data_IF_839282890898
#
_entry.id   IF_839282890898
#
_cell.length_a   1.000
_cell.length_b   1.000
_cell.length_c   1.000
_cell.angle_alpha   90.00
_cell.angle_beta   90.00
_cell.angle_gamma   90.00
#
_symmetry.space_group_name_H-M   'P 1'
#
loop_
_entity.id
_entity.type
_entity.pdbx_description
1 polymer ?
#
# COMPACT_ATOMS: atom_id res chain seq x y z
N UNK A 1 14.24 -20.69 -31.53
CA UNK A 1 13.86 -20.10 -30.44
C UNK A 1 14.75 -19.37 -30.26
N UNK A 2 14.86 -17.19 -29.97
CA UNK A 2 15.89 -16.76 -29.55
C UNK A 2 16.13 -17.32 -28.09
N UNK A 3 16.93 -17.22 -27.22
CA UNK A 3 17.09 -17.81 -26.14
C UNK A 3 16.17 -16.97 -25.37
N UNK A 4 15.13 -16.87 -24.75
CA UNK A 4 14.58 -15.93 -23.76
C UNK A 4 15.82 -15.69 -22.29
N UNK A 5 16.30 -14.31 -22.33
CA UNK A 5 17.01 -14.28 -21.26
C UNK A 5 16.08 -14.89 -20.12
N UNK A 6 15.99 -15.25 -19.05
CA UNK A 6 15.85 -16.13 -17.71
C UNK A 6 15.32 -14.45 -17.16
N UNK A 7 14.14 -14.71 -17.38
CA UNK A 7 13.24 -13.70 -16.86
C UNK A 7 13.63 -13.57 -15.04
N UNK A 8 14.16 -12.73 -14.62
CA UNK A 8 14.32 -12.69 -13.10
C UNK A 8 13.58 -12.00 -12.25
N UNK A 9 12.38 -11.48 -12.80
CA UNK A 9 11.36 -10.72 -12.14
C UNK A 9 11.88 -9.55 -11.34
N UNK A 10 12.78 -9.14 -12.14
CA UNK A 10 13.26 -7.57 -11.61
C UNK A 10 12.57 -6.32 -11.97
N UNK A 11 12.18 -6.44 -13.34
CA UNK A 11 11.26 -5.37 -14.09
C UNK A 11 9.61 -5.63 -13.75
N UNK A 12 9.44 -6.85 -12.91
CA UNK A 12 7.99 -6.68 -12.18
C UNK A 12 7.02 -6.89 -13.56
N UNK A 13 5.85 -6.19 -13.64
CA UNK A 13 4.78 -5.98 -14.23
C UNK A 13 5.07 -4.95 -15.62
N UNK A 14 6.07 -4.04 -15.13
CA UNK A 14 6.82 -3.03 -15.89
C UNK A 14 7.65 -3.68 -17.50
N UNK A 15 7.44 -4.16 -18.29
CA UNK A 15 7.98 -4.96 -19.06
C UNK A 15 7.54 -4.54 -20.36
N UNK A 16 6.79 -3.54 -20.68
CA UNK A 16 6.12 -2.99 -22.10
C UNK A 16 7.42 -2.18 -22.23
N UNK A 17 7.66 -2.35 -23.87
CA UNK A 17 8.38 -1.51 -24.47
C UNK A 17 8.10 -1.32 -25.92
N UNK A 18 8.58 -0.57 -26.39
CA UNK A 18 7.98 -0.53 -28.18
C UNK A 18 9.23 0.63 -28.76
N UNK A 19 9.68 0.45 -29.86
CA UNK A 19 10.06 1.16 -30.93
C UNK A 19 9.05 2.22 -31.71
N UNK A 20 7.76 2.52 -31.07
CA UNK A 20 6.97 3.44 -32.25
C UNK A 20 7.24 4.66 -31.36
N UNK A 21 6.99 5.64 -31.78
CA UNK A 21 7.51 6.93 -31.44
C UNK A 21 6.04 7.76 -31.22
N UNK A 22 5.05 7.46 -30.55
CA UNK A 22 3.63 8.23 -30.47
C UNK A 22 4.29 9.67 -30.17
N UNK A 23 3.56 10.25 -30.80
CA UNK A 23 3.25 12.33 -29.81
C UNK A 23 2.77 12.25 -28.93
N UNK A 24 3.40 12.73 -27.66
CA UNK A 24 2.90 12.99 -26.21
C UNK A 24 3.63 14.21 -26.23
N UNK A 25 1.44 15.04 -25.53
CA UNK A 25 2.05 16.37 -25.62
C UNK A 25 1.45 16.55 -24.43
N UNK A 26 2.35 17.35 -23.12
CA UNK A 26 2.04 17.71 -22.10
C UNK A 26 1.73 18.87 -21.84
N UNK A 27 1.14 19.86 -20.23
CA UNK A 27 0.91 20.93 -20.34
C UNK A 27 1.78 21.67 -20.09
N UNK A 28 3.08 21.25 -19.67
CA UNK A 28 4.32 22.00 -18.35
C UNK A 28 5.22 20.94 -18.70
N UNK A 29 6.33 21.31 -18.08
CA UNK A 29 7.55 20.27 -17.67
C UNK A 29 7.16 20.61 -16.29
N UNK A 30 7.45 19.36 -15.54
CA UNK A 30 7.61 19.30 -14.34
C UNK A 30 8.17 17.49 -14.13
N UNK A 31 8.71 17.35 -12.45
CA UNK A 31 9.22 15.88 -12.58
C UNK A 31 8.52 14.64 -12.71
N UNK A 32 6.82 14.93 -12.15
CA UNK A 32 5.88 14.06 -12.28
C UNK A 32 5.46 14.06 -14.01
N UNK A 33 5.61 15.36 -14.81
CA UNK A 33 4.96 14.96 -16.23
C UNK A 33 5.85 14.17 -16.92
N UNK A 34 7.15 14.79 -16.56
CA UNK A 34 8.13 13.77 -17.21
C UNK A 34 8.19 12.79 -17.32
N UNK A 35 7.94 11.75 -15.60
CA UNK A 35 7.87 10.80 -15.73
C UNK A 35 6.83 10.25 -16.55
N UNK A 36 5.09 10.56 -16.33
CA UNK A 36 4.34 9.79 -17.46
C UNK A 36 4.32 10.41 -18.86
N UNK A 37 5.27 11.30 -19.45
CA UNK A 37 5.72 11.67 -20.74
C UNK A 37 6.87 10.02 -20.99
N UNK A 38 7.20 10.41 -20.02
CA UNK A 38 8.56 9.08 -20.79
C UNK A 38 8.02 8.07 -20.54
N UNK A 39 7.10 7.02 -19.83
CA UNK A 39 6.24 5.61 -19.51
C UNK A 39 5.43 5.97 -20.96
N UNK A 40 4.81 6.83 -21.41
CA UNK A 40 3.86 6.82 -22.62
C UNK A 40 5.09 6.50 -23.62
N UNK A 41 6.19 7.29 -24.00
CA UNK A 41 7.36 7.06 -24.43
C UNK A 41 7.66 5.65 -25.19
N UNK A 42 7.80 5.09 -24.00
CA UNK A 42 9.11 3.61 -23.72
C UNK A 42 7.78 2.42 -24.01
N UNK A 43 6.63 3.05 -23.53
CA UNK A 43 5.29 1.33 -24.06
C UNK A 43 4.59 1.61 -24.64
N UNK A 44 4.07 3.05 -25.01
CA UNK A 44 2.30 3.51 -25.71
C UNK A 44 2.68 3.07 -27.15
N UNK A 45 2.08 2.13 -27.71
CA UNK A 45 1.90 1.94 -28.96
C UNK A 45 0.58 2.53 -30.13
N UNK A 46 -0.24 3.04 -29.06
CA UNK A 46 -0.92 3.70 -29.70
C UNK A 46 -1.06 5.16 -30.13
N UNK A 47 -2.13 5.49 -30.18
CA UNK A 47 -2.47 7.05 -30.96
C UNK A 47 -1.92 8.38 -30.25
N UNK A 48 -1.35 9.29 -30.58
CA UNK A 48 -1.17 10.53 -30.26
C UNK A 48 -1.71 10.74 -28.96
N UNK A 49 -1.20 11.26 -27.79
CA UNK A 49 -1.63 11.49 -26.68
C UNK A 49 -1.36 12.94 -26.24
N UNK A 50 -2.44 13.70 -25.50
CA UNK A 50 -2.17 15.17 -24.92
C UNK A 50 -2.80 15.37 -23.84
N UNK A 51 -1.75 15.40 -22.85
CA UNK A 51 -2.04 15.41 -21.13
C UNK A 51 -2.65 16.69 -21.22
N UNK A 52 -3.64 16.86 -19.88
CA UNK A 52 -4.41 17.87 -20.01
C UNK A 52 -4.87 17.88 -18.59
N UNK A 53 -3.96 19.50 -18.00
CA UNK A 53 -4.57 19.71 -16.63
C UNK A 53 -5.88 20.51 -16.17
N UNK A 54 -6.52 20.37 -15.61
CA UNK A 54 -8.17 20.68 -15.49
C UNK A 54 -8.91 19.96 -14.79
N UNK A 55 -9.34 21.12 -13.83
CA UNK A 55 -10.28 20.90 -12.55
C UNK A 55 -11.61 20.50 -13.35
N UNK A 56 -12.25 19.44 -12.93
CA UNK A 56 -12.99 18.77 -13.47
C UNK A 56 -14.21 18.01 -12.10
N UNK A 57 -15.58 17.94 -12.06
CA UNK A 57 -15.95 18.09 -10.70
C UNK A 57 -16.73 16.80 -10.94
N UNK A 58 -16.46 15.80 -11.71
CA UNK A 58 -16.54 14.55 -11.57
C UNK A 58 -15.65 13.60 -11.56
N UNK A 59 -14.05 14.85 -11.21
CA UNK A 59 -13.16 13.64 -10.73
C UNK A 59 -12.08 14.11 -9.68
N UNK A 60 -12.10 13.21 -8.65
CA UNK A 60 -10.88 13.12 -7.70
C UNK A 60 -9.90 13.96 -8.17
N UNK A 61 -8.87 14.39 -6.91
CA UNK A 61 -8.15 15.06 -7.53
C UNK A 61 -6.92 13.71 -7.82
N UNK A 62 -6.85 12.38 -7.84
CA UNK A 62 -5.96 11.58 -8.56
C UNK A 62 -6.99 11.27 -9.91
N UNK A 63 -8.07 11.22 -9.93
CA UNK A 63 -9.04 10.77 -10.77
C UNK A 63 -8.43 11.91 -12.64
N UNK A 64 -8.87 10.70 -13.20
CA UNK A 64 -8.71 10.92 -14.64
C UNK A 64 -9.91 10.64 -15.76
N UNK A 65 -9.65 11.83 -16.52
CA UNK A 65 -10.66 10.98 -18.14
C UNK A 65 -9.94 10.44 -18.97
N UNK A 66 -10.06 9.76 -19.77
CA UNK A 66 -9.35 9.62 -20.96
C UNK A 66 -10.33 9.42 -22.26
N UNK A 67 -10.18 10.87 -23.41
CA UNK A 67 -11.69 10.35 -24.20
C UNK A 67 -10.54 10.60 -25.56
N UNK A 68 -11.17 9.01 -26.51
CA UNK A 68 -10.96 9.19 -27.71
C UNK A 68 -11.35 10.17 -29.03
N UNK A 69 -11.26 10.89 -29.54
CA UNK A 69 -11.66 11.82 -30.45
C UNK A 69 -11.05 11.77 -31.74
N UNK A 70 -11.80 10.55 -32.68
CA UNK A 70 -11.08 10.58 -34.22
C UNK A 70 -9.72 10.18 -33.55
N UNK A 71 -8.83 10.25 -34.32
CA UNK A 71 -6.97 9.70 -34.05
C UNK A 71 -6.51 10.29 -33.13
N UNK A 72 -7.13 10.62 -31.90
CA UNK A 72 -6.13 11.29 -30.82
C UNK A 72 -6.62 10.76 -29.61
N UNK A 73 -5.89 10.21 -28.62
CA UNK A 73 -6.55 10.60 -27.41
C UNK A 73 -6.01 12.08 -26.29
N UNK A 74 -7.27 12.21 -25.54
CA UNK A 74 -7.13 13.56 -24.60
C UNK A 74 -6.96 12.58 -22.90
N UNK A 75 -5.99 13.01 -22.34
CA UNK A 75 -5.87 12.56 -20.91
C UNK A 75 -6.27 13.98 -20.24
N UNK A 76 -7.35 14.19 -19.23
CA UNK A 76 -7.56 14.87 -18.59
C UNK A 76 -7.73 14.80 -17.13
N UNK A 77 -6.90 15.34 -16.00
CA UNK A 77 -6.77 15.34 -14.63
C UNK A 77 -6.54 16.56 -14.05
N UNK A 78 -7.07 17.00 -12.63
CA UNK A 78 -6.96 17.95 -11.48
C UNK A 78 -5.59 17.91 -11.60
N UNK A 79 -4.58 17.28 -11.28
CA UNK A 79 -3.42 16.73 -10.56
C UNK A 79 -2.16 15.92 -11.71
N UNK A 80 -0.94 16.39 -11.72
CA UNK A 80 -0.43 15.71 -12.65
C UNK A 80 0.10 14.42 -12.23
N UNK A 81 -0.10 13.64 -10.51
CA UNK A 81 -0.45 12.62 -10.15
C UNK A 81 -1.23 12.03 -11.00
N UNK A 82 -2.91 12.21 -10.83
CA UNK A 82 -3.72 11.70 -11.76
C UNK A 82 -3.49 11.40 -13.30
N UNK A 83 -2.48 12.27 -13.77
CA UNK A 83 -2.01 12.29 -14.98
C UNK A 83 -1.26 11.16 -15.45
N UNK A 84 0.20 11.18 -14.11
CA UNK A 84 0.73 9.84 -14.38
C UNK A 84 0.22 8.14 -14.05
N UNK A 85 -0.98 8.44 -13.35
CA UNK A 85 -1.92 7.07 -13.13
C UNK A 85 -2.79 6.89 -14.85
N UNK A 86 -3.01 8.00 -15.21
CA UNK A 86 -3.98 7.56 -16.34
C UNK A 86 -2.68 7.06 -17.65
N UNK A 87 -1.21 7.46 -17.31
CA UNK A 87 -0.47 7.40 -18.62
C UNK A 87 -0.11 5.68 -18.15
N UNK A 88 -0.14 4.92 -16.73
CA UNK A 88 -0.26 3.79 -16.40
C UNK A 88 -1.64 2.73 -17.30
N UNK A 89 -2.45 3.58 -17.43
CA UNK A 89 -4.04 2.97 -17.12
C UNK A 89 -3.84 2.81 -18.77
N UNK A 90 -3.39 3.54 -19.33
CA UNK A 90 -3.18 3.62 -21.22
C UNK A 90 -2.55 2.47 -21.33
N UNK A 91 -1.20 2.32 -20.77
CA UNK A 91 0.09 1.42 -21.08
C UNK A 91 -1.21 -0.41 -20.80
N UNK A 92 -1.86 -0.16 -19.63
CA UNK A 92 -2.31 -1.21 -19.50
C UNK A 92 -3.63 -1.83 -20.05
N UNK A 93 -4.45 -1.17 -20.74
CA UNK A 93 -5.62 -1.36 -21.52
C UNK A 93 -4.77 -1.81 -22.73
N UNK A 94 -3.93 -1.16 -23.12
CA UNK A 94 -2.89 -1.49 -24.83
C UNK A 94 -2.86 -3.54 -24.62
N UNK A 95 -1.98 -3.48 -23.04
CA UNK A 95 -1.91 -4.93 -23.23
C UNK A 95 -3.24 -5.53 -22.81
N UNK A 96 -4.06 -5.12 -22.40
CA UNK A 96 -5.50 -5.95 -22.24
C UNK A 96 -6.74 -6.13 -23.85
N UNK A 97 -6.62 -5.07 -24.19
CA UNK A 97 -7.60 -4.95 -25.42
C UNK A 97 -6.66 -3.98 -26.48
N UNK A 98 -5.86 -4.44 -27.26
CA UNK A 98 -5.52 -3.56 -28.82
C UNK A 98 -6.09 -2.28 -28.81
N UNK A 99 -6.11 -1.53 -27.30
CA UNK A 99 -6.69 -0.01 -27.54
C UNK A 99 -6.00 0.91 -28.01
N UNK A 100 -6.94 1.84 -28.58
CA UNK A 100 -6.10 3.12 -29.86
C UNK A 100 -6.14 2.61 -31.08
N UNK A 101 -6.62 1.45 -31.45
CA UNK A 101 -7.17 1.55 -33.11
C UNK A 101 -7.66 2.14 -33.19
N UNK A 102 -7.72 2.80 -34.94
CA UNK A 102 -8.60 4.16 -35.73
C UNK A 102 -10.00 3.41 -35.47
N UNK A 103 -10.25 1.98 -35.20
CA UNK A 103 -11.85 1.65 -35.56
C UNK A 103 -12.71 2.22 -34.67
N UNK A 104 -12.22 2.21 -33.12
CA UNK A 104 -13.17 2.41 -31.46
C UNK A 104 -13.49 4.04 -31.84
N UNK A 105 -14.52 4.17 -32.29
CA UNK A 105 -15.26 5.80 -32.33
C UNK A 105 -15.69 6.03 -30.70
N UNK A 106 -15.25 7.20 -30.43
CA UNK A 106 -16.03 7.84 -29.31
C UNK A 106 -15.64 6.96 -27.98
N UNK A 107 -14.70 6.56 -27.76
CA UNK A 107 -14.70 6.11 -25.83
C UNK A 107 -14.04 7.20 -25.30
N UNK A 108 -14.69 6.75 -23.56
CA UNK A 108 -14.73 7.68 -22.95
C UNK A 108 -14.25 7.14 -21.74
N UNK A 109 -13.45 6.80 -20.93
CA UNK A 109 -13.18 6.01 -19.93
C UNK A 109 -12.82 7.11 -18.51
N UNK A 110 -13.79 7.37 -17.08
CA UNK A 110 -13.24 8.06 -16.24
C UNK A 110 -13.41 7.19 -15.00
N UNK A 111 -12.08 7.13 -14.51
CA UNK A 111 -11.58 6.51 -12.97
C UNK A 111 -11.64 7.43 -12.05
N UNK A 112 -12.02 7.54 -11.05
CA UNK A 112 -11.83 7.99 -9.76
C UNK A 112 -11.11 7.03 -8.86
N UNK A 113 -10.14 7.13 -7.81
CA UNK A 113 -9.75 6.10 -6.68
C UNK A 113 -10.84 6.11 -5.83
N UNK A 114 -11.43 4.77 -5.11
CA UNK A 114 -12.24 4.25 -4.19
C UNK A 114 -11.87 5.52 -2.93
N UNK A 115 -10.37 5.55 -2.86
CA UNK A 115 -9.97 6.14 -1.03
C UNK A 115 -8.61 7.23 -1.58
N UNK A 116 -8.62 7.98 -1.09
CA UNK A 116 -8.00 8.89 -0.84
C UNK A 116 -6.17 8.43 -0.24
N UNK A 117 -6.23 7.26 0.76
CA UNK A 117 -5.05 6.93 0.90
C UNK A 117 -5.18 5.40 0.58
N UNK A 118 -4.09 4.80 -0.35
CA UNK A 118 -3.84 3.77 -0.36
C UNK A 118 -2.55 3.50 -0.49
N UNK A 119 -2.41 2.73 1.16
CA UNK A 119 -0.93 2.93 1.73
C UNK A 119 -0.13 1.29 1.93
N UNK A 120 1.24 1.35 1.66
CA UNK A 120 1.78 -0.10 1.81
C UNK A 120 2.52 -0.09 3.65
N UNK A 121 2.31 -0.99 4.37
CA UNK A 121 3.13 -0.75 5.64
C UNK A 121 4.09 -1.63 5.52
N UNK A 122 5.43 -1.22 5.50
CA UNK A 122 6.67 -1.79 5.55
C UNK A 122 6.87 -2.69 7.46
N UNK A 123 6.92 -3.05 7.15
CA UNK A 123 7.57 -4.16 8.49
C UNK A 123 8.83 -4.32 8.96
N UNK A 124 9.34 -3.07 8.09
CA UNK A 124 10.90 -3.39 8.50
C UNK A 124 11.50 -2.82 9.24
N UNK A 125 12.53 -3.06 9.63
CA UNK A 125 13.50 -2.45 11.17
C UNK A 125 14.86 -1.96 10.87
N UNK A 126 15.28 -1.32 11.58
CA UNK A 126 16.55 -0.30 11.48
C UNK A 126 17.75 -1.19 11.02
N UNK A 127 17.88 -2.59 11.57
CA UNK A 127 18.90 -3.22 11.36
C UNK A 127 18.81 -4.08 9.68
N UNK A 128 17.72 -3.58 8.95
CA UNK A 128 17.60 -4.06 7.63
C UNK A 128 16.72 -5.75 7.89
N UNK A 129 16.51 -6.27 9.22
CA UNK A 129 15.45 -7.39 9.06
C UNK A 129 13.89 -6.91 8.68
N UNK A 130 13.66 -7.54 7.76
CA UNK A 130 12.07 -7.58 7.77
C UNK A 130 10.95 -8.18 9.03
N UNK A 131 9.99 -8.03 9.60
CA UNK A 131 9.55 -8.94 10.16
C UNK A 131 8.10 -9.67 9.51
N UNK A 132 8.20 -10.88 9.44
CA UNK A 132 7.35 -11.24 8.56
C UNK A 132 7.47 -10.88 7.33
N UNK A 133 8.64 -10.50 6.46
CA UNK A 133 9.29 -10.37 5.35
C UNK A 133 9.77 -11.92 4.81
N UNK A 134 9.56 -12.23 3.50
CA UNK A 134 10.10 -13.42 2.83
C UNK A 134 10.79 -13.29 1.16
N UNK A 135 11.42 -11.74 1.54
CA UNK A 135 11.52 -11.50 -0.11
C UNK A 135 13.16 -10.52 0.26
N UNK A 136 13.94 -11.00 0.66
CA UNK A 136 15.59 -11.06 1.59
C UNK A 136 15.39 -9.59 2.51
N UNK A 137 16.13 -8.92 2.59
CA UNK A 137 16.33 -7.72 3.34
C UNK A 137 15.42 -6.39 2.98
N UNK A 138 15.65 -5.64 4.18
CA UNK A 138 14.75 -4.48 3.89
C UNK A 138 15.22 -3.66 2.90
N UNK A 139 14.74 -2.91 1.70
CA UNK A 139 15.16 -2.20 0.83
C UNK A 139 15.99 -0.94 1.15
N UNK A 140 15.27 -0.31 2.09
CA UNK A 140 16.07 0.87 3.07
C UNK A 140 17.30 0.47 3.68
N UNK A 141 18.19 1.17 3.13
CA UNK A 141 19.56 0.71 3.36
C UNK A 141 20.15 2.00 4.36
N UNK A 142 19.39 1.75 5.19
CA UNK A 142 20.05 2.67 6.26
C UNK A 142 21.28 3.54 6.59
N UNK A 143 22.58 2.38 6.45
CA UNK A 143 23.88 3.05 6.55
C UNK A 143 23.94 3.74 5.43
N UNK A 144 23.43 3.24 4.59
CA UNK A 144 24.03 4.77 3.18
C UNK A 144 22.84 5.25 3.03
N UNK A 145 21.97 5.27 3.82
CA UNK A 145 21.57 7.06 3.32
C UNK A 145 21.90 8.11 4.38
N UNK A 146 21.86 9.15 4.04
CA UNK A 146 20.85 9.68 2.97
C UNK A 146 22.00 9.81 1.50
N UNK A 147 23.22 9.81 1.91
CA UNK A 147 24.95 10.01 1.09
C UNK A 147 24.28 8.81 -0.14
N UNK A 148 24.22 7.59 -0.54
CA UNK A 148 23.72 7.27 -1.54
C UNK A 148 22.44 6.30 -1.63
N UNK A 149 21.65 6.65 -2.90
CA UNK A 149 20.55 6.37 -3.30
C UNK A 149 20.31 5.26 -4.30
N UNK A 150 20.03 3.95 -3.80
CA UNK A 150 19.50 2.76 -4.47
C UNK A 150 18.74 3.19 -5.60
N UNK A 151 19.27 2.73 -7.19
CA UNK A 151 18.19 2.89 -8.14
C UNK A 151 16.46 1.76 -8.18
N UNK A 152 16.97 1.01 -6.98
CA UNK A 152 15.68 0.18 -6.58
C UNK A 152 14.33 1.12 -6.19
N UNK A 153 15.13 2.40 -4.76
CA UNK A 153 13.92 3.33 -4.68
C UNK A 153 12.92 4.23 -5.72
N UNK A 154 13.61 4.43 -6.92
CA UNK A 154 13.31 4.77 -7.68
C UNK A 154 11.80 3.74 -8.29
N UNK A 155 12.67 2.85 -8.75
CA UNK A 155 11.98 1.38 -9.27
C UNK A 155 10.28 0.87 -8.46
N UNK A 156 10.79 0.89 -6.92
CA UNK A 156 9.96 0.86 -6.14
C UNK A 156 8.44 2.00 -6.33
N UNK A 157 9.18 3.02 -6.27
CA UNK A 157 8.12 4.23 -6.54
C UNK A 157 7.30 4.48 -7.45
N UNK A 158 7.79 3.94 -8.39
CA UNK A 158 7.65 3.59 -10.19
C UNK A 158 6.64 2.47 -10.45
N UNK A 159 7.10 1.19 -9.60
CA UNK A 159 5.74 0.47 -9.32
C UNK A 159 4.62 0.48 -8.65
N UNK A 160 4.66 1.48 -7.22
CA UNK A 160 3.36 1.41 -6.50
C UNK A 160 2.25 2.53 -7.53
N UNK A 161 3.42 3.91 -8.25
CA UNK A 161 2.76 4.82 -8.77
C UNK A 161 1.80 3.60 -10.07
N UNK A 162 2.30 3.18 -10.93
CA UNK A 162 1.58 2.07 -11.44
C UNK A 162 0.69 1.13 -11.24
N UNK A 163 0.36 1.12 -10.23
CA UNK A 163 -1.31 0.51 -9.43
C UNK A 163 -1.96 1.32 -8.40
N UNK A 164 -1.31 2.75 -8.60
CA UNK A 164 -2.19 4.06 -7.64
C UNK A 164 -1.60 3.72 -6.04
N UNK A 165 -0.95 3.32 -6.19
CA UNK A 165 -0.29 3.23 -4.34
C UNK A 165 -0.01 4.75 -4.42
N UNK A 166 -0.38 4.82 -3.05
CA UNK A 166 -0.18 6.96 -3.22
C UNK A 166 0.59 7.18 -1.48
N UNK A 167 0.70 6.02 -1.34
CA UNK A 167 1.68 6.37 0.39
C UNK A 167 2.18 4.93 1.19
N UNK A 168 3.38 5.56 1.64
CA UNK A 168 4.20 3.82 2.23
C UNK A 168 4.61 4.53 3.61
N UNK A 169 4.57 3.61 4.39
CA UNK A 169 4.92 3.55 6.07
C UNK A 169 6.75 2.48 5.92
N UNK A 170 7.58 3.60 6.15
CA UNK A 170 8.56 3.29 5.95
C UNK A 170 9.23 1.77 6.67
N UNK A 171 8.68 1.70 8.16
CA UNK A 171 9.47 1.24 8.87
C UNK A 171 8.26 0.63 10.22
N UNK A 172 8.76 -0.75 10.82
CA UNK A 172 8.07 -1.58 11.51
C UNK A 172 6.59 -0.87 12.39
N UNK A 173 5.79 -1.63 12.84
CA UNK A 173 4.58 -1.15 13.75
C UNK A 173 5.36 -1.93 14.81
N UNK A 174 6.20 -2.51 15.46
CA UNK A 174 7.24 -2.29 16.17
C UNK A 174 8.46 -1.64 16.34
N UNK A 175 8.28 -0.05 16.23
CA UNK A 175 8.73 0.59 16.19
C UNK A 175 10.11 1.26 17.01
N UNK A 176 10.99 1.12 16.91
CA UNK A 176 12.33 1.86 17.88
C UNK A 176 12.06 3.66 17.53
N UNK A 177 11.88 3.95 18.54
CA UNK A 177 12.13 5.61 18.38
C UNK A 177 13.36 6.38 18.09
N UNK A 178 14.52 5.52 17.66
CA UNK A 178 15.60 6.47 16.86
C UNK A 178 14.60 7.04 15.43
N UNK A 179 13.85 5.99 14.57
CA UNK A 179 13.23 6.78 13.48
C UNK A 179 12.75 8.28 13.62
N UNK A 180 12.71 8.35 14.56
CA UNK A 180 12.30 10.12 14.97
C UNK A 180 13.38 11.07 15.02
N UNK A 181 14.82 10.44 15.38
CA UNK A 181 16.12 11.28 15.56
C UNK A 181 16.23 12.25 14.37
N UNK A 182 17.04 13.69 14.46
CA UNK A 182 17.40 13.76 13.22
C UNK A 182 18.15 13.32 12.32
N UNK A 183 19.39 12.66 12.61
CA UNK A 183 20.18 11.77 11.97
C UNK A 183 19.25 11.03 11.11
N UNK A 184 18.07 10.04 11.59
CA UNK A 184 17.13 9.52 10.61
C UNK A 184 16.16 10.42 10.03
N UNK A 185 15.89 11.15 10.15
CA UNK A 185 14.99 12.08 9.56
C UNK A 185 15.40 12.22 8.29
N UNK A 186 16.72 12.43 8.48
CA UNK A 186 16.95 13.30 7.11
C UNK A 186 16.86 11.95 6.40
N UNK A 187 17.66 11.20 6.74
CA UNK A 187 17.25 9.73 5.52
C UNK A 187 16.17 9.47 5.15
N UNK A 188 14.67 9.40 6.33
CA UNK A 188 13.61 9.65 5.61
C UNK A 188 13.13 10.65 4.46
N UNK A 189 13.91 11.70 4.91
CA UNK A 189 13.93 13.15 3.53
C UNK A 189 14.20 12.77 2.72
N UNK A 190 15.58 11.35 2.32
CA UNK A 190 15.73 11.44 1.43
C UNK A 190 15.24 10.50 0.09
N UNK A 191 14.09 9.72 1.26
CA UNK A 191 13.63 8.62 0.64
C UNK A 191 11.92 9.16 -0.03
N UNK A 192 11.55 10.16 1.01
CA UNK A 192 10.40 11.23 0.70
C UNK A 192 10.63 11.87 -0.55
N UNK A 193 11.63 12.48 -1.15
CA UNK A 193 12.51 12.94 -1.97
C UNK A 193 11.91 12.40 -3.42
N UNK A 194 12.88 11.16 -3.06
CA UNK A 194 12.45 9.83 -3.99
C UNK A 194 11.18 9.66 -4.77
N UNK A 195 10.13 9.56 -3.59
CA UNK A 195 9.20 9.03 -4.27
C UNK A 195 7.84 10.63 -4.16
N UNK A 196 8.08 11.69 -4.25
CA UNK A 196 7.29 12.85 -4.25
C UNK A 196 6.73 12.79 -5.48
N UNK A 197 7.99 12.73 -6.61
CA UNK A 197 7.66 13.31 -8.28
C UNK A 197 6.82 11.76 -8.70
N UNK A 198 6.35 10.77 -7.83
CA UNK A 198 5.71 9.63 -8.26
C UNK A 198 4.03 10.13 -7.85
N UNK A 199 3.89 10.76 -6.33
CA UNK A 199 2.93 11.30 -5.70
C UNK A 199 3.23 9.69 -4.53
N UNK A 200 3.85 9.77 -3.82
CA UNK A 200 3.91 8.55 -3.08
C UNK A 200 4.63 9.69 -1.60
N UNK A 201 3.56 9.81 -0.58
CA UNK A 201 3.70 10.30 0.76
C UNK A 201 4.47 9.57 1.69
N UNK A 202 5.44 10.15 2.40
CA UNK A 202 6.05 8.78 3.56
C UNK A 202 5.23 9.31 5.02
N UNK A 203 5.23 7.98 5.16
CA UNK A 203 4.66 7.96 6.57
C UNK A 203 5.28 6.78 7.68
N UNK A 204 5.73 7.58 8.98
CA UNK A 204 6.38 6.62 9.83
C UNK A 204 5.51 6.09 10.99
N UNK A 205 6.06 4.86 10.97
CA UNK A 205 5.43 4.16 12.63
C UNK A 205 5.97 5.11 14.09
N UNK A 206 5.80 5.23 15.11
CA UNK A 206 6.14 5.60 16.14
C UNK A 206 6.26 4.69 17.40
N UNK A 207 7.07 4.82 17.90
CA UNK A 207 6.97 4.44 19.50
C UNK A 207 6.08 4.96 20.29
N UNK A 208 5.42 5.05 20.98
CA UNK A 208 4.43 5.59 21.96
C UNK A 208 5.35 6.13 23.17
N UNK A 209 6.12 5.47 23.13
CA UNK A 209 7.02 5.95 24.90
C UNK A 209 8.22 7.05 24.25
N UNK A 210 8.34 7.26 22.92
CA UNK A 210 9.50 8.14 22.06
C UNK A 210 9.98 9.15 23.03
N UNK A 211 8.92 10.17 23.62
CA UNK A 211 8.99 11.38 24.83
C UNK A 211 10.16 10.73 26.15
N UNK A 212 10.07 9.08 26.73
CA UNK A 212 10.80 8.97 27.09
C UNK A 212 12.12 8.64 26.92
N UNK A 213 11.88 7.73 25.82
CA UNK A 213 13.13 6.53 25.22
C UNK A 213 14.17 7.65 24.50
N UNK A 214 13.78 8.89 23.12
CA UNK A 214 14.24 9.97 22.91
C UNK A 214 14.14 11.31 23.52
N UNK A 215 13.16 11.56 24.01
CA UNK A 215 13.12 12.98 24.73
C UNK A 215 13.72 13.28 26.52
N UNK A 216 13.93 11.98 26.89
CA UNK A 216 14.96 12.14 28.41
C UNK A 216 13.33 12.30 29.01
N UNK A 217 12.14 12.29 28.91
CA UNK A 217 11.03 12.58 29.80
C UNK A 217 10.78 11.25 30.45
N UNK A 218 10.23 11.46 31.77
CA UNK A 218 9.90 10.51 33.04
C UNK A 218 8.99 9.32 33.00
N UNK A 219 8.13 10.01 31.48
CA UNK A 219 6.20 9.69 31.24
C UNK A 219 6.51 9.66 29.63
N UNK A 220 5.65 8.98 29.07
CA UNK A 220 4.54 9.43 28.17
C UNK A 220 3.23 9.63 28.51
N UNK A 221 3.03 9.66 29.31
CA UNK A 221 1.33 9.87 29.61
C UNK A 221 0.27 10.91 28.38
N UNK A 222 -0.22 10.65 27.51
CA UNK A 222 -0.91 11.60 26.46
C UNK A 222 -1.48 12.53 27.53
N UNK A 223 -1.88 12.81 28.47
CA UNK A 223 -2.38 14.22 29.32
C UNK A 223 -1.58 15.30 29.94
N UNK A 224 0.11 14.64 29.83
CA UNK A 224 1.03 15.50 30.46
C UNK A 224 1.75 16.45 29.23
N UNK A 225 1.33 17.57 30.08
CA UNK A 225 2.08 19.05 29.12
C UNK A 225 3.01 18.71 28.40
N UNK A 226 4.47 18.21 29.39
CA UNK A 226 5.46 18.16 28.73
C UNK A 226 5.27 17.05 27.65
N UNK A 227 4.85 15.91 27.99
CA UNK A 227 4.42 15.19 26.86
C UNK A 227 3.80 15.81 25.23
N UNK A 228 3.06 16.60 25.76
CA UNK A 228 2.25 16.85 24.53
C UNK A 228 2.67 18.48 23.94
N UNK A 229 3.83 18.58 24.10
CA UNK A 229 4.60 19.83 24.12
C UNK A 229 5.94 19.19 23.00
N UNK A 230 6.44 18.01 24.13
CA UNK A 230 7.49 17.48 23.04
C UNK A 230 7.27 16.71 21.23
N UNK A 231 5.57 16.28 21.38
CA UNK A 231 5.00 15.87 20.36
C UNK A 231 5.03 17.06 19.35
N UNK A 232 4.80 17.73 20.02
CA UNK A 232 4.41 18.92 19.01
C UNK A 232 5.59 19.32 18.82
N UNK A 233 6.65 19.78 19.28
CA UNK A 233 8.05 20.22 18.78
C UNK A 233 8.74 19.21 17.82
N UNK A 234 8.38 17.79 18.20
CA UNK A 234 9.06 17.13 17.32
C UNK A 234 8.21 16.69 15.52
N UNK A 235 6.90 16.80 16.03
CA UNK A 235 6.38 17.04 14.47
C UNK A 235 6.24 18.23 13.74
N UNK A 236 6.80 19.67 14.19
CA UNK A 236 7.35 20.64 13.39
C UNK A 236 8.47 20.20 13.28
N UNK A 237 9.36 19.58 13.82
CA UNK A 237 10.87 19.36 13.16
C UNK A 237 10.63 18.20 11.95
N UNK A 238 9.95 17.35 12.07
CA UNK A 238 9.48 16.03 11.09
C UNK A 238 9.41 17.34 9.35
N UNK A 239 7.95 18.33 10.06
CA UNK A 239 7.75 18.91 8.59
C UNK A 239 8.29 19.84 8.12
N UNK A 240 8.96 20.23 9.35
CA UNK A 240 10.21 21.27 8.64
C UNK A 240 11.73 20.53 7.31
N UNK A 241 11.73 19.08 7.89
CA UNK A 241 12.19 18.40 7.57
C UNK A 241 11.60 18.31 5.98
N UNK A 242 10.69 17.49 6.34
CA UNK A 242 9.69 16.93 5.15
C UNK A 242 7.94 17.54 5.18
N UNK A 243 7.97 18.34 4.15
CA UNK A 243 7.03 19.34 4.67
C UNK A 243 5.77 18.76 3.93
N UNK A 244 5.91 17.82 3.33
CA UNK A 244 4.46 16.36 2.80
C UNK A 244 4.71 15.43 3.48
N UNK A 245 4.89 15.18 4.53
CA UNK A 245 4.87 13.89 5.22
C UNK A 245 3.54 13.46 6.00
N UNK A 246 3.22 12.51 5.68
CA UNK A 246 1.41 12.41 5.99
C UNK A 246 0.84 11.78 7.02
N UNK A 247 2.06 11.36 7.98
CA UNK A 247 1.81 10.97 9.62
C UNK A 247 2.32 9.44 10.11
N UNK A 248 1.37 9.16 11.01
CA UNK A 248 1.82 8.65 12.01
C UNK A 248 0.92 7.04 11.69
N UNK A 249 1.90 5.87 11.64
CA UNK A 249 0.94 4.74 12.25
C UNK A 249 1.43 4.23 13.64
N UNK A 250 0.70 3.43 14.33
CA UNK A 250 1.08 3.16 16.19
C UNK A 250 0.20 1.79 15.97
N UNK A 251 0.75 1.33 16.42
CA UNK A 251 0.60 -0.01 17.71
C UNK A 251 1.04 0.34 18.67
N UNK A 252 0.49 0.14 19.84
CA UNK A 252 0.09 0.59 21.04
C UNK A 252 -1.07 -0.75 21.73
N UNK A 253 -0.20 -0.68 23.28
CA UNK A 253 -0.56 -1.67 24.21
C UNK A 253 -0.63 -3.23 23.55
N UNK A 254 0.20 -3.39 22.78
CA UNK A 254 0.42 -5.09 22.16
C UNK A 254 1.15 -5.51 21.82
N UNK A 255 1.57 -6.79 21.92
CA UNK A 255 2.87 -7.40 21.87
C UNK A 255 3.84 -6.71 22.72
N UNK A 256 4.03 -6.12 23.82
CA UNK A 256 5.12 -5.28 24.74
C UNK A 256 5.20 -3.86 23.93
N UNK A 257 4.83 -3.67 23.24
CA UNK A 257 4.48 -2.02 22.57
C UNK A 257 3.85 -1.00 23.60
N UNK A 258 4.48 0.10 24.02
CA UNK A 258 4.03 1.15 24.60
C UNK A 258 3.04 1.51 24.24
N UNK A 259 2.00 1.87 25.04
CA UNK A 259 0.85 3.01 24.56
C UNK A 259 -0.06 3.30 26.23
N UNK A 260 -1.31 4.10 25.49
CA UNK A 260 -1.73 5.04 26.69
C UNK A 260 -1.96 3.88 27.88
N UNK A 261 -2.93 2.78 27.76
CA UNK A 261 -3.27 1.87 28.79
C UNK A 261 -1.85 2.15 29.59
N UNK A 262 -0.76 2.22 29.60
CA UNK A 262 0.31 2.17 30.43
C UNK A 262 0.13 3.01 31.72
N UNK A 263 -0.30 3.97 30.99
CA UNK A 263 -0.64 5.45 31.93
C UNK A 263 -2.34 5.61 32.32
N UNK A 264 -2.71 4.63 32.53
CA UNK A 264 -4.13 4.91 32.66
C UNK A 264 -5.05 5.68 32.14
N UNK A 265 -5.12 6.09 30.24
CA UNK A 265 -5.45 6.41 29.58
C UNK A 265 -6.28 5.40 28.47
N UNK A 266 -7.26 5.99 27.95
CA UNK A 266 -7.89 5.29 26.57
C UNK A 266 -6.80 5.51 25.58
N UNK A 267 -6.98 4.64 24.07
CA UNK A 267 -6.90 4.44 22.81
C UNK A 267 -6.90 5.76 22.31
N UNK A 268 -8.21 6.04 22.60
CA UNK A 268 -8.73 7.69 22.12
C UNK A 268 -7.59 9.03 22.59
N UNK A 269 -7.60 8.59 23.97
CA UNK A 269 -6.74 9.70 24.48
C UNK A 269 -5.34 9.59 23.69
N UNK A 270 -4.61 8.48 23.78
CA UNK A 270 -3.12 8.83 23.00
C UNK A 270 -3.45 9.04 21.61
N UNK A 271 -4.10 8.56 20.89
CA UNK A 271 -4.42 8.91 19.39
C UNK A 271 -4.59 10.48 19.04
N UNK A 272 -5.12 10.64 20.18
CA UNK A 272 -5.94 12.50 20.05
C UNK A 272 -4.58 13.32 20.33
N UNK A 273 -3.58 12.78 21.09
CA UNK A 273 -2.61 13.60 21.41
C UNK A 273 -1.89 13.70 20.75
N UNK A 274 -1.21 12.83 19.79
CA UNK A 274 -0.56 12.99 18.16
C UNK A 274 -1.32 13.37 17.47
N UNK A 275 -2.87 12.96 16.99
CA UNK A 275 -3.21 13.50 15.92
C UNK A 275 -3.37 15.54 16.30
N UNK A 276 -3.78 15.72 17.61
CA UNK A 276 -3.75 17.41 17.73
C UNK A 276 -2.09 17.95 17.36
N UNK A 277 -0.97 16.89 17.29
CA UNK A 277 0.25 17.83 17.09
C UNK A 277 -0.04 17.64 15.57
N UNK A 278 -0.22 17.20 14.48
CA UNK A 278 -0.48 16.48 13.35
C UNK A 278 -1.39 17.67 12.95
N UNK A 279 -2.61 17.90 13.37
CA UNK A 279 -3.33 18.69 12.81
C UNK A 279 -2.80 19.92 12.10
N UNK A 280 -2.23 20.58 12.14
CA UNK A 280 -2.07 22.05 11.97
C UNK A 280 -1.14 21.76 10.25
N UNK A 281 -0.90 20.71 10.17
CA UNK A 281 0.25 20.29 8.93
C UNK A 281 -1.36 19.23 7.94
N UNK A 282 -2.24 19.39 8.76
CA UNK A 282 -3.01 18.13 8.04
C UNK A 282 -2.74 16.86 8.15
N UNK A 283 -1.59 16.58 8.81
CA UNK A 283 -1.34 14.86 9.04
C UNK A 283 -2.04 13.83 9.66
N UNK A 284 -2.10 12.89 9.61
CA UNK A 284 -3.33 11.88 10.00
C UNK A 284 -2.26 10.79 11.02
N UNK A 285 -3.32 9.94 12.00
CA UNK A 285 -3.09 9.11 12.65
C UNK A 285 -3.62 7.88 12.12
N UNK A 286 -2.69 6.77 11.71
CA UNK A 286 -3.62 5.40 11.49
C UNK A 286 -3.09 4.92 12.77
N UNK A 287 -4.08 4.58 13.70
CA UNK A 287 -4.02 3.65 14.68
C UNK A 287 -4.88 2.53 14.36
N UNK A 288 -3.81 1.22 14.98
CA UNK A 288 -4.16 -0.02 15.03
C UNK A 288 -5.34 -0.72 16.02
N UNK A 289 -5.82 -1.00 15.60
CA UNK A 289 -7.36 -1.98 16.51
C UNK A 289 -6.84 -3.15 16.67
N UNK A 290 -5.64 -3.03 16.99
CA UNK A 290 -4.77 -4.99 17.23
C UNK A 290 -4.67 -4.76 18.63
N UNK A 291 -4.86 -6.15 19.40
CA UNK A 291 -4.10 -6.43 20.74
C UNK A 291 -4.39 -7.73 21.26
N UNK A 292 -2.73 -8.23 21.45
CA UNK A 292 -2.30 -9.31 21.35
C UNK A 292 -1.78 -10.70 22.78
N UNK A 293 -2.26 -9.02 23.69
CA UNK A 293 -2.21 -9.33 25.37
C UNK A 293 -3.92 -9.52 25.79
N UNK A 294 -4.56 -10.48 25.21
CA UNK A 294 -5.79 -10.47 25.57
C UNK A 294 -6.07 -10.61 27.57
N UNK A 295 -6.57 -9.87 27.67
CA UNK A 295 -7.40 -9.98 29.24
C UNK A 295 -8.96 -10.88 29.00
N UNK A 296 -9.16 -11.14 27.79
CA UNK A 296 -10.39 -12.31 27.57
C UNK A 296 -10.13 -13.43 27.29
N UNK A 297 -10.83 -14.73 27.00
CA UNK A 297 -10.47 -15.87 27.55
C UNK A 297 -10.61 -16.31 25.71
N UNK A 298 -11.35 -15.15 25.04
CA UNK A 298 -12.08 -15.01 23.18
C UNK A 298 -11.01 -14.45 22.47
N UNK A 299 -10.01 -14.39 22.20
CA UNK A 299 -9.01 -13.83 21.58
C UNK A 299 -9.72 -12.79 20.49
N UNK A 300 -10.77 -13.37 19.60
CA UNK A 300 -11.26 -12.73 18.66
C UNK A 300 -12.11 -11.46 19.12
N UNK A 301 -12.23 -11.59 20.46
CA UNK A 301 -13.23 -10.62 21.07
C UNK A 301 -12.15 -9.47 21.55
N UNK A 302 -11.62 -9.62 21.51
CA UNK A 302 -10.40 -8.53 22.59
C UNK A 302 -10.72 -6.94 21.86
N UNK A 303 -10.03 -7.15 20.71
CA UNK A 303 -10.10 -5.21 19.71
C UNK A 303 -11.66 -5.37 19.89
N UNK A 304 -12.53 -5.83 20.00
CA UNK A 304 -13.81 -5.42 19.78
C UNK A 304 -14.43 -4.69 21.23
N UNK A 305 -14.23 -5.53 22.11
CA UNK A 305 -14.27 -5.08 23.46
C UNK A 305 -13.89 -3.52 24.52
N UNK A 306 -12.28 -3.74 23.24
CA UNK A 306 -11.53 -2.52 23.85
C UNK A 306 -11.93 -0.86 22.80
N UNK A 307 -12.27 -1.19 21.88
CA UNK A 307 -12.31 -0.09 20.73
C UNK A 307 -13.76 0.40 20.42
N UNK A 308 -14.59 -0.67 20.30
CA UNK A 308 -15.97 -0.11 20.39
C UNK A 308 -16.84 0.93 21.04
N UNK A 309 -16.32 0.86 22.67
CA UNK A 309 -16.86 1.53 23.39
C UNK A 309 -16.04 2.86 23.27
N UNK A 310 -14.68 3.55 22.55
CA UNK A 310 -14.22 4.36 22.33
C UNK A 310 -14.76 5.31 20.73
N UNK A 311 -16.15 4.66 20.44
CA UNK A 311 -16.79 4.95 19.21
C UNK A 311 -17.16 6.29 19.16
N UNK A 312 -16.69 7.98 18.31
CA UNK A 312 -16.84 8.73 18.16
C UNK A 312 -15.66 10.18 19.47
N UNK A 313 -14.94 9.02 20.05
CA UNK A 313 -13.92 9.89 20.98
C UNK A 313 -12.97 10.27 20.22
N UNK A 314 -12.49 9.64 18.87
CA UNK A 314 -11.20 10.07 18.13
C UNK A 314 -11.55 11.37 17.33
N UNK A 315 -10.27 11.89 16.87
CA UNK A 315 -10.07 13.07 16.39
C UNK A 315 -10.71 12.51 14.74
N UNK A 316 -11.03 13.78 13.76
CA UNK A 316 -11.23 13.34 12.53
C UNK A 316 -10.39 13.22 11.64
N UNK A 317 -9.05 13.83 12.16
CA UNK A 317 -7.52 12.95 11.69
C UNK A 317 -7.14 11.99 12.29
N UNK A 318 -7.86 11.16 12.52
CA UNK A 318 -7.58 9.62 13.26
C UNK A 318 -8.50 8.89 12.33
N UNK A 319 -7.78 7.30 12.02
CA UNK A 319 -8.05 6.64 11.09
C UNK A 319 -8.07 5.24 12.21
N UNK A 320 -8.83 4.55 12.49
CA UNK A 320 -8.57 3.32 13.45
C UNK A 320 -8.67 2.31 12.06
N UNK A 321 -6.93 1.66 12.09
CA UNK A 321 -6.87 1.02 11.45
C UNK A 321 -7.23 -0.87 11.96
N UNK A 322 -8.15 -1.81 10.95
CA UNK A 322 -8.29 -3.10 10.95
C UNK A 322 -7.65 -4.12 10.65
N UNK A 323 -7.10 -5.24 11.47
CA UNK A 323 -7.12 -6.17 10.58
C UNK A 323 -8.33 -6.70 9.49
N UNK A 324 -8.58 -7.37 8.42
CA UNK A 324 -9.93 -8.09 7.34
C UNK A 324 -10.53 -9.18 8.37
N UNK A 325 -9.59 -9.70 9.81
CA UNK A 325 -10.48 -10.90 10.27
C UNK A 325 -9.83 -10.66 11.65
N UNK A 326 -10.26 -11.15 12.89
CA UNK A 326 -10.39 -10.62 14.37
C UNK A 326 -9.36 -11.46 14.97
N UNK A 327 -8.76 -12.56 14.19
CA UNK A 327 -7.69 -13.07 14.90
C UNK A 327 -6.26 -12.92 14.28
N UNK A 328 -6.06 -12.78 13.60
CA UNK A 328 -4.62 -12.84 12.91
C UNK A 328 -3.92 -13.19 11.50
N UNK A 329 -4.70 -12.39 10.47
CA UNK A 329 -4.52 -12.87 9.29
C UNK A 329 -4.45 -14.01 8.52
N UNK A 330 -4.73 -14.74 9.03
CA UNK A 330 -5.59 -16.72 9.11
C UNK A 330 -5.88 -16.91 7.59
N UNK A 331 -5.59 -18.05 7.03
CA UNK A 331 -6.11 -17.80 5.39
C UNK A 331 -7.49 -18.00 5.33
N UNK A 332 -8.34 -18.72 6.74
CA UNK A 332 -9.86 -18.32 6.63
C UNK A 332 -10.67 -17.89 7.64
N UNK A 333 -10.63 -16.50 7.55
CA UNK A 333 -11.27 -15.65 8.68
C UNK A 333 -12.39 -14.85 8.80
N UNK A 334 -13.66 -15.17 9.49
CA UNK A 334 -14.59 -13.97 9.04
C UNK A 334 -13.25 -12.72 9.10
N UNK A 335 -14.83 -11.70 8.33
CA UNK A 335 -14.40 -10.10 8.83
C UNK A 335 -14.72 -9.77 10.00
N UNK A 336 -13.66 -8.73 10.53
CA UNK A 336 -13.87 -8.54 11.79
C UNK A 336 -14.91 -7.49 12.24
N UNK A 337 -15.52 -8.00 13.26
CA UNK A 337 -17.23 -7.34 13.96
C UNK A 337 -16.41 -5.72 14.15
N UNK A 338 -15.14 -5.13 14.25
CA UNK A 338 -15.51 -4.03 14.35
C UNK A 338 -15.72 -2.97 13.33
N UNK A 339 -15.41 -3.39 12.15
CA UNK A 339 -16.03 -3.24 10.95
C UNK A 339 -17.43 -2.95 10.91
N UNK A 340 -18.30 -1.77 10.66
CA UNK A 340 -19.41 -0.74 11.30
C UNK A 340 -19.69 -1.14 12.48
N UNK A 341 -19.26 -1.40 13.27
CA UNK A 341 -19.46 -1.52 15.15
C UNK A 341 -19.11 0.32 15.78
N UNK A 342 -18.08 0.63 14.63
CA UNK A 342 -17.67 2.29 15.06
C UNK A 342 -18.35 3.34 14.22
N UNK A 343 -19.67 3.70 14.03
CA UNK A 343 -20.29 4.30 12.97
C UNK A 343 -19.79 5.92 13.03
N UNK A 344 -19.34 6.36 14.08
CA UNK A 344 -18.80 7.93 14.07
C UNK A 344 -17.01 8.09 14.11
N UNK A 345 -16.44 7.04 13.76
CA UNK A 345 -15.11 7.17 13.58
C UNK A 345 -14.58 6.59 12.27
N UNK A 346 -13.34 7.44 11.55
CA UNK A 346 -13.43 6.64 10.57
C UNK A 346 -12.43 5.44 10.66
N UNK A 347 -12.62 4.11 9.55
CA UNK A 347 -11.89 3.21 9.90
C UNK A 347 -11.53 2.98 8.27
N UNK A 348 -10.26 1.82 8.77
CA UNK A 348 -9.60 1.43 7.42
C UNK A 348 -9.36 0.01 8.11
N UNK A 349 -8.96 -1.02 6.68
CA UNK A 349 -9.26 -2.22 6.32
C UNK A 349 -7.34 -2.30 6.57
N UNK A 350 -6.89 -3.17 7.28
CA UNK A 350 -5.56 -3.95 7.32
C UNK A 350 -5.40 -5.13 6.51
N UNK A 351 -4.65 -4.79 5.30
CA UNK A 351 -4.84 -6.45 4.71
C UNK A 351 -3.21 -6.84 4.90
N UNK A 352 -2.83 -8.35 4.75
CA UNK A 352 -1.55 -8.65 4.26
C UNK A 352 -1.31 -9.14 3.13
N UNK A 353 -0.06 -8.82 2.35
CA UNK A 353 0.28 -8.69 1.49
C UNK A 353 1.52 -10.24 1.46
N UNK A 354 2.14 -10.30 2.62
CA UNK A 354 3.12 -10.69 3.09
C UNK A 354 2.23 -12.23 3.70
N UNK A 355 2.76 -13.39 3.17
CA UNK A 355 1.78 -14.91 3.69
C UNK A 355 2.18 -15.44 4.73
N UNK A 356 2.27 -14.55 6.03
CA UNK A 356 2.59 -15.24 7.00
C UNK A 356 1.88 -16.80 7.62
N UNK A 357 0.76 -16.61 7.26
CA UNK A 357 0.33 -17.99 7.53
C UNK A 357 -0.47 -18.52 6.06
N UNK A 358 -0.01 -17.79 4.82
CA UNK A 358 -0.61 -18.85 3.50
C UNK A 358 0.67 -19.08 2.76
N UNK A 359 1.71 -20.20 3.69
CA UNK A 359 2.68 -20.50 3.01
C UNK A 359 4.44 -20.02 3.15
N UNK A 360 4.33 -18.70 3.59
CA UNK A 360 5.32 -18.07 4.28
C UNK A 360 6.34 -17.63 2.76
N UNK A 361 5.30 -16.95 1.80
CA UNK A 361 5.88 -16.98 0.31
C UNK A 361 7.18 -17.90 -0.32
N UNK A 362 6.82 -18.96 0.07
CA UNK A 362 7.61 -20.27 -0.22
C UNK A 362 6.79 -20.76 -1.19
N UNK A 363 5.44 -20.84 -0.96
CA UNK A 363 4.43 -21.38 -1.35
C UNK A 363 3.43 -20.88 -2.68
N UNK A 364 2.88 -21.03 -3.53
CA UNK A 364 1.95 -19.98 -4.28
C UNK A 364 0.59 -19.67 -3.68
N UNK A 365 0.42 -18.51 -3.27
CA UNK A 365 -0.62 -17.95 -2.92
C UNK A 365 -1.34 -16.31 -3.18
N UNK A 366 -2.48 -16.79 -4.07
CA UNK A 366 -2.71 -15.52 -4.47
C UNK A 366 -3.73 -14.89 -3.79
N UNK A 367 -3.76 -13.47 -3.15
CA UNK A 367 -4.43 -13.34 -2.08
C UNK A 367 -5.54 -12.37 -2.77
N UNK A 368 -5.77 -12.06 -3.64
CA UNK A 368 -6.99 -10.70 -4.18
C UNK A 368 -8.39 -11.75 -4.04
N UNK A 369 -8.48 -13.43 -4.35
CA UNK A 369 -9.77 -14.13 -4.10
C UNK A 369 -10.20 -13.97 -2.35
N UNK A 370 -8.90 -14.09 -1.38
CA UNK A 370 -9.72 -13.32 0.16
C UNK A 370 -9.94 -11.91 0.37
N UNK A 371 -8.95 -11.23 -0.41
CA UNK A 371 -9.66 -9.93 -0.47
C UNK A 371 -11.29 -9.10 -0.81
N UNK A 372 -11.23 -9.82 -1.74
CA UNK A 372 -12.08 -9.73 -2.91
C UNK A 372 -13.85 -10.40 -1.99
N UNK A 373 -13.49 -11.23 -1.44
CA UNK A 373 -14.37 -12.32 -0.10
C UNK A 373 -14.95 -11.01 1.16
N UNK A 374 -13.99 -10.25 1.30
CA UNK A 374 -13.91 -9.38 2.57
C UNK A 374 -14.53 -8.26 2.23
N UNK A 375 -14.89 -7.43 0.92
CA UNK A 375 -15.44 -6.39 0.67
C UNK A 375 -16.73 -6.51 -0.01
N UNK A 376 -16.99 -8.38 -0.18
CA UNK A 376 -18.62 -8.91 -0.14
C UNK A 376 -19.37 -8.91 0.51
N UNK A 377 -18.92 -8.57 1.79
CA UNK A 377 -19.55 -8.04 3.48
C UNK A 377 -19.13 -6.99 4.06
N UNK A 378 -18.10 -6.22 4.17
CA UNK A 378 -17.63 -4.67 4.34
C UNK A 378 -17.42 -4.08 3.16
N UNK A 379 -18.39 -3.11 3.06
CA UNK A 379 -18.77 -1.61 2.03
C UNK A 379 -17.68 -0.80 1.57
N UNK A 380 -17.18 -1.08 0.41
CA UNK A 380 -15.88 -0.27 0.49
C UNK A 380 -15.93 1.08 0.76
N UNK A 381 -17.14 1.88 0.63
CA UNK A 381 -17.79 3.01 0.86
C UNK A 381 -17.81 3.56 2.30
N UNK A 382 -18.04 2.61 3.12
CA UNK A 382 -17.62 2.35 4.98
C UNK A 382 -16.11 2.42 5.40
N UNK A 383 -14.91 2.69 4.36
CA UNK A 383 -14.09 2.87 4.97
C UNK A 383 -12.90 3.97 4.54
N UNK A 384 -12.37 4.60 4.78
CA UNK A 384 -11.83 5.69 4.49
C UNK A 384 -10.53 5.77 3.76
N UNK A 385 -9.69 4.80 3.69
CA UNK A 385 -8.76 3.89 3.81
C UNK A 385 -8.28 2.87 3.39
N UNK A 386 -7.33 2.58 3.19
CA UNK A 386 -6.84 1.03 3.08
C UNK A 386 -5.23 0.78 2.98
N UNK A 387 -4.80 -0.56 3.83
CA UNK A 387 -3.73 -0.25 3.71
C UNK A 387 -2.93 -1.73 3.36
N UNK A 388 -1.59 -1.90 2.92
CA UNK A 388 -1.03 -3.53 3.07
C UNK A 388 -0.19 -3.84 3.81
N UNK A 389 0.21 -4.99 4.37
CA UNK A 389 1.39 -5.54 4.57
C UNK A 389 2.18 -6.11 4.00
N UNK A 390 3.45 -4.91 3.26
CA UNK A 390 4.09 -5.25 2.60
C UNK A 390 5.19 -6.68 2.53
N UNK A 391 5.40 -7.60 1.52
CA UNK A 391 6.25 -8.16 0.99
C UNK A 391 7.49 -8.16 0.24
N UNK A 392 8.15 -6.92 0.67
CA UNK A 392 8.77 -6.62 -0.62
C UNK A 392 10.55 -6.16 -0.06
N UNK A 393 11.22 -7.08 -0.89
CA UNK A 393 12.54 -6.64 -0.23
C UNK A 393 13.92 -6.98 -1.19
N UNK A 394 14.73 -7.22 -0.72
CA UNK A 394 16.34 -6.92 -2.11
C UNK A 394 16.29 -7.99 -2.16
N UNK A 395 15.40 -9.44 -2.51
CA UNK A 395 15.29 -10.15 -3.91
C UNK A 395 15.27 -9.64 -4.91
N UNK A 396 16.02 -10.13 -5.61
CA UNK A 396 16.13 -10.15 -7.32
C UNK A 396 14.39 -9.34 -8.22
N UNK A 397 13.52 -10.94 -7.37
CA UNK A 397 12.54 -10.47 -7.81
C UNK A 397 11.43 -9.87 -6.89
N UNK A 398 11.88 -9.06 -5.58
CA UNK A 398 11.55 -8.00 -4.85
C UNK A 398 10.28 -8.83 -4.24
N UNK A 399 9.97 -10.04 -4.13
CA UNK A 399 8.83 -10.35 -3.27
C UNK A 399 8.93 -11.85 -3.15
N UNK A 400 10.44 -12.31 -3.30
CA UNK A 400 10.58 -14.10 -2.45
C UNK A 400 10.58 -14.82 -3.81
N UNK A 401 9.23 -14.64 -4.57
CA UNK A 401 8.94 -15.51 -5.90
C UNK A 401 8.42 -14.63 -6.85
N UNK A 402 8.77 -15.37 -8.16
CA UNK A 402 7.80 -14.13 -9.28
C UNK A 402 6.20 -14.11 -8.94
N UNK A 403 5.64 -15.22 -8.37
CA UNK A 403 4.32 -14.87 -8.77
C UNK A 403 3.52 -14.01 -7.26
N UNK A 404 4.63 -14.00 -6.11
CA UNK A 404 4.08 -13.07 -4.99
C UNK A 404 4.02 -11.47 -5.65
N UNK A 405 4.77 -10.96 -7.09
CA UNK A 405 4.53 -10.28 -6.97
C UNK A 405 3.14 -9.80 -7.61
N UNK A 406 1.95 -10.75 -7.81
CA UNK A 406 0.84 -10.62 -8.22
C UNK A 406 -0.13 -10.00 -7.19
N UNK A 407 0.62 -10.47 -5.94
CA UNK A 407 -0.25 -10.23 -4.55
C UNK A 407 -0.13 -8.42 -4.41
N UNK A 408 1.19 -7.92 -4.44
CA UNK A 408 1.45 -6.48 -4.34
C UNK A 408 1.00 -5.88 -5.86
N UNK A 409 0.66 -6.04 -6.54
CA UNK A 409 -0.25 -5.89 -7.54
C UNK A 409 -1.65 -5.72 -7.60
N UNK A 410 -2.28 -6.74 -7.02
CA UNK A 410 -3.81 -6.74 -6.90
C UNK A 410 -4.42 -6.02 -5.90
N UNK A 411 -3.12 -5.85 -5.15
CA UNK A 411 -3.46 -4.96 -3.65
C UNK A 411 -3.78 -3.50 -4.58
N UNK A 412 -2.46 -3.12 -4.78
CA UNK A 412 -2.65 -1.95 -5.39
C UNK A 412 -4.20 -1.84 -6.38
N UNK A 413 -4.38 -2.43 -7.55
CA UNK A 413 -5.21 -2.33 -8.07
C UNK A 413 -6.76 -2.48 -7.20
N UNK A 414 -6.64 -3.55 -6.10
CA UNK A 414 -8.18 -3.21 -5.48
C UNK A 414 -8.07 -2.21 -4.79
N UNK A 415 -7.12 -1.36 -3.90
CA UNK A 415 -7.37 -0.24 -3.71
C UNK A 415 -7.80 1.02 -4.36
N UNK A 416 -7.58 0.68 -5.43
CA UNK A 416 -8.01 1.43 -6.62
C UNK A 416 -9.50 1.52 -7.15
N UNK A 417 -9.72 0.16 -6.95
CA UNK A 417 -11.04 0.03 -7.64
C UNK A 417 -11.53 -1.25 -6.43
N UNK A 418 -12.12 -1.60 -5.75
CA UNK A 418 -12.69 -2.58 -5.21
C UNK A 418 -13.55 -3.15 -5.57
N UNK A 419 -14.13 -2.66 -6.98
CA UNK A 419 -14.90 -3.72 -7.45
C UNK A 419 -14.19 -4.11 -8.69
N UNK A 420 -13.11 -4.50 -8.84
CA UNK A 420 -12.20 -5.45 -9.84
C UNK A 420 -12.37 -6.78 -8.83
N UNK A 421 -12.75 -7.42 -9.92
CA UNK A 421 -12.76 -8.80 -9.67
C UNK A 421 -11.62 -9.56 -9.92
N UNK A 422 -11.13 -10.20 -8.54
CA UNK A 422 -9.66 -10.89 -8.39
C UNK A 422 -8.95 -11.56 -9.72
N UNK A 423 -9.95 -12.55 -10.15
CA UNK A 423 -9.94 -12.85 -12.13
C UNK A 423 -9.47 -11.90 -13.39
N UNK A 424 -9.86 -10.62 -12.98
CA UNK A 424 -9.78 -10.10 -13.74
C UNK A 424 -8.87 -9.19 -13.37
N UNK A 425 -8.01 -8.93 -12.21
CA UNK A 425 -6.88 -8.30 -11.75
C UNK A 425 -5.54 -9.71 -12.37
N UNK A 426 -5.97 -10.79 -11.65
CA UNK A 426 -4.87 -12.35 -12.67
C UNK A 426 -4.56 -12.05 -13.70
N UNK A 427 -5.24 -11.60 -14.32
CA UNK A 427 -5.43 -11.85 -16.02
C UNK A 427 -4.45 -10.66 -16.67
N UNK A 428 -4.95 -8.95 -16.00
CA UNK A 428 -4.45 -8.47 -15.99
C UNK A 428 -2.65 -8.07 -15.65
N UNK A 429 -2.77 -8.75 -14.69
CA UNK A 429 -0.91 -8.96 -14.14
C UNK A 429 -0.40 -10.25 -15.08
N UNK A 430 -1.30 -10.80 -16.00
CA UNK A 430 0.02 -12.00 -16.45
C UNK A 430 0.28 -11.49 -18.18
N UNK A 431 -0.92 -10.73 -18.37
CA UNK A 431 -0.97 -10.41 -19.28
C UNK A 431 0.08 -9.18 -19.66
N UNK A 432 0.71 -8.56 -18.48
CA UNK A 432 2.03 -7.31 -18.49
C UNK A 432 2.75 -8.20 -17.97
N UNK A 433 2.88 -9.41 -17.54
CA UNK A 433 4.50 -9.88 -16.71
C UNK A 433 5.04 -10.68 -17.99
N UNK A 434 3.62 -11.32 -18.31
CA UNK A 434 4.34 -13.10 -19.37
C UNK A 434 4.26 -13.35 -20.61
N UNK A 435 3.14 -12.67 -20.68
CA UNK A 435 2.19 -13.27 -22.33
C UNK A 435 1.83 -12.11 -22.85
N UNK A 436 2.66 -11.96 -24.09
CA UNK A 436 1.63 -10.99 -25.32
C UNK A 436 0.55 -11.47 -25.53
N UNK A 437 -0.87 -10.78 -25.52
CA UNK A 437 -1.86 -10.71 -25.91
C UNK A 437 -2.34 -10.98 -27.28
N UNK A 438 -1.34 -10.75 -27.90
CA UNK A 438 -1.55 -10.94 -29.57
C UNK A 438 -0.51 -11.87 -29.78
N UNK A 439 -0.03 -12.79 -29.10
CA UNK A 439 -0.35 -14.41 -29.67
C UNK A 439 -0.71 -14.91 -28.92
N UNK A 440 -1.67 -16.40 -30.23
CA UNK A 440 -2.64 -16.97 -29.71
C UNK A 440 -1.90 -18.33 -29.20
N UNK A 441 -0.44 -18.55 -29.06
CA UNK A 441 0.09 -19.71 -28.68
C UNK A 441 0.09 -20.13 -27.28
N UNK A 442 -0.11 -18.04 -26.79
CA UNK A 442 0.16 -17.95 -25.04
C UNK A 442 -1.21 -18.27 -24.45
N UNK A 443 -2.09 -18.00 -25.41
CA UNK A 443 -3.97 -18.30 -24.24
C UNK A 443 -3.80 -19.85 -23.43
N UNK A 444 -3.30 -20.88 -24.07
CA UNK A 444 -3.34 -22.24 -23.54
C UNK A 444 -2.65 -21.71 -22.27
N UNK A 445 -1.53 -21.65 -22.16
CA UNK A 445 -0.27 -21.47 -20.90
C UNK A 445 -1.34 -20.24 -20.10
N UNK A 446 -1.59 -19.15 -20.85
CA UNK A 446 -2.02 -18.19 -20.20
C UNK A 446 -3.49 -18.55 -18.72
N UNK A 447 -3.88 -19.47 -19.40
CA UNK A 447 -5.51 -19.94 -18.72
C UNK A 447 -4.87 -21.01 -17.53
N UNK A 448 -4.17 -21.56 -17.86
CA UNK A 448 -3.83 -22.92 -16.99
C UNK A 448 -3.19 -22.14 -15.84
N UNK A 449 -2.04 -21.22 -16.14
CA UNK A 449 -1.61 -20.60 -15.10
C UNK A 449 -2.65 -19.51 -13.97
N UNK A 450 -3.86 -18.48 -14.77
CA UNK A 450 -4.94 -18.42 -14.31
C UNK A 450 -5.41 -18.86 -13.24
N UNK A 451 -5.62 -20.37 -14.01
CA UNK A 451 -6.43 -21.45 -13.15
C UNK A 451 -5.89 -21.58 -11.73
N UNK A 452 -4.14 -21.88 -12.04
CA UNK A 452 -3.31 -21.97 -11.07
C UNK A 452 -3.42 -21.02 -9.69
N UNK A 453 -3.07 -19.78 -10.11
CA UNK A 453 -3.18 -18.50 -9.48
C UNK A 453 -4.62 -18.82 -8.66
N UNK A 454 -5.62 -18.90 -9.67
CA UNK A 454 -7.25 -18.77 -8.83
C UNK A 454 -7.28 -19.70 -7.35
N UNK A 455 -6.89 -20.73 -7.83
CA UNK A 455 -7.17 -22.18 -6.88
C UNK A 455 -5.92 -22.16 -5.62
N UNK A 456 -5.18 -21.45 -5.76
CA UNK A 456 -3.59 -21.47 -4.95
C UNK A 456 -4.04 -21.02 -3.61
N UNK A 457 -4.88 -20.29 -3.26
CA UNK A 457 -5.54 -19.74 -1.69
C UNK A 457 -5.83 -21.00 -1.11
N UNK A 458 -7.14 -21.60 -1.76
CA UNK A 458 -7.43 -22.50 -1.35
C UNK A 458 -6.69 -23.78 -1.31
N UNK A 459 -5.83 -24.32 -2.46
CA UNK A 459 -4.92 -25.32 -1.95
C UNK A 459 -4.02 -25.08 -0.51
N UNK A 460 -3.95 -24.09 -0.69
CA UNK A 460 -3.27 -23.47 0.99
C UNK A 460 -3.79 -23.54 2.32
N UNK A 461 -4.93 -22.95 2.14
CA UNK A 461 -6.35 -23.09 3.12
C UNK A 461 -6.44 -24.69 3.76
N UNK A 462 -6.49 -25.87 2.27
CA UNK A 462 -6.35 -27.09 3.03
C UNK A 462 -5.65 -27.77 3.97
N UNK A 463 -4.43 -27.25 3.42
CA UNK A 463 -3.25 -27.84 4.02
C UNK A 463 -2.61 -27.14 5.81
N UNK A 464 -2.83 -25.92 5.42
CA UNK A 464 -2.75 -24.89 6.58
C UNK A 464 -3.82 -24.82 7.81
N UNK A 465 -5.23 -24.87 7.63
CA UNK A 465 -6.27 -25.12 7.97
C UNK A 465 -7.11 -26.38 8.41
N UNK A 466 -6.31 -27.52 8.49
CA UNK A 466 -7.32 -28.62 8.40
C UNK A 466 -8.37 -28.78 9.85
N UNK A 467 -9.46 -28.74 8.97
CA UNK A 467 -10.25 -28.56 9.84
C UNK A 467 -10.87 -27.71 10.75
N UNK A 468 -10.89 -26.44 9.88
CA UNK A 468 -10.31 -25.06 10.22
C UNK A 468 -9.92 -24.67 11.41
N UNK A 469 -8.82 -25.07 11.86
CA UNK A 469 -8.04 -25.08 12.88
C UNK A 469 -6.90 -24.22 12.95
N UNK A 470 -7.05 -23.03 13.32
CA UNK A 470 -5.77 -21.75 13.25
C UNK A 470 -4.49 -22.14 14.69
N UNK A 471 -3.41 -21.75 13.66
CA UNK A 471 -2.52 -21.52 13.86
C UNK A 471 -1.87 -22.75 15.15
N UNK A 472 -1.92 -23.78 13.50
CA UNK A 472 -1.04 -25.26 13.85
C UNK A 472 0.36 -25.54 13.37
N UNK A 473 0.95 -24.51 13.99
CA UNK A 473 2.27 -24.45 13.88
C UNK A 473 3.39 -25.20 14.60
N UNK A 474 4.55 -26.11 14.61
CA UNK A 474 5.69 -26.27 15.62
C UNK A 474 6.25 -24.72 16.10
N UNK A 475 6.38 -25.08 17.66
CA UNK A 475 6.34 -24.10 18.57
C UNK A 475 7.63 -23.57 18.17
N UNK A 476 8.18 -21.79 17.69
CA UNK A 476 9.09 -21.51 17.36
C UNK A 476 9.02 -20.82 15.46
N UNK A 477 8.27 -21.69 15.10
CA UNK A 477 7.87 -21.99 13.53
C UNK A 477 7.14 -20.92 12.79
N UNK A 478 7.39 -19.97 12.96
CA UNK A 478 6.70 -18.68 11.91
C UNK A 478 7.45 -18.51 10.48
N UNK A 479 8.96 -19.03 10.86
CA UNK A 479 9.50 -18.74 9.94
C UNK A 479 10.35 -19.43 8.90
#
# INVERSE_FOLDING_TARGET
>A
LKPVSAEDGSRLWLRQSTDAHAQITAPRQSPTLNIAVNELKQAWKGLPVTLVLKKDKQLSSEGFRIRQVNEKLTVTSPTETGLLYAAYHLIRLQEMRNFGKPSETDLEITENPAYDLRILNHWDNLDRSIERGYAGKSLWNWEELPGTLSDRYEAYARANASIGINATVLNNVNASSKILSAEYLEKVKALADVFRPYGIKVYLSINFASPMQLGGLSTADPLDKDVIAWWKQKVKEIYRTIPDFGGFLVKANSEGQPGPCDFNRTHAEGANMLADALKPYKGIVMWRAFVYSPTDADRAKQAYLEFQPLDGQFRDNVIVQIKNGPVDFQPREPYSPLFGAMPRTPQMVEFQITQEYLGFSNHLAYLAPMWEEFFDFVKPSSLKAIAGVANIGTDTNWCGHPFAQANWYAFGRMAWNPSLTSETIAEEWLKQTFFDASNPKHAPIAYEIHNMMMESREAVVDYMMPLGLHHLFAWGHHY
#
